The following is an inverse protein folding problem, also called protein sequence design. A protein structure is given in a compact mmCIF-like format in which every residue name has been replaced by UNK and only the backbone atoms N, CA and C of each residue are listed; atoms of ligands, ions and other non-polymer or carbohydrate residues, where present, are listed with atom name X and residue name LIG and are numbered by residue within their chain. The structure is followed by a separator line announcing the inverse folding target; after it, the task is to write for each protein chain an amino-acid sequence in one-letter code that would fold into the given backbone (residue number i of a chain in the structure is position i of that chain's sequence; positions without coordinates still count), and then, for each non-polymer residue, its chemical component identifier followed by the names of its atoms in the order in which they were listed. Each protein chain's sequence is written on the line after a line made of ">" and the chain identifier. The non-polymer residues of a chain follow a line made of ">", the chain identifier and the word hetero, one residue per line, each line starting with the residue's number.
data_IF_718148719908
#
_entry.id   IF_718148719908
#
_cell.length_a   1.000
_cell.length_b   1.000
_cell.length_c   1.000
_cell.angle_alpha   90.00
_cell.angle_beta   90.00
_cell.angle_gamma   90.00
#
_symmetry.space_group_name_H-M   'P 1'
#
loop_
_entity.id
_entity.type
_entity.pdbx_description
1 polymer ?
#
# COMPACT_ATOMS: atom_id res chain seq x y z
N UNK A 1 6.53 13.28 29.42
CA UNK A 1 5.14 13.71 29.41
C UNK A 1 4.74 12.57 28.54
N UNK A 2 5.16 12.10 27.82
CA UNK A 2 4.55 11.13 26.65
C UNK A 2 3.59 9.84 27.51
N UNK A 3 3.93 9.54 28.34
CA UNK A 3 3.48 8.30 29.22
C UNK A 3 2.19 8.63 30.17
N UNK A 4 1.71 10.15 30.42
CA UNK A 4 0.56 10.28 31.09
C UNK A 4 -0.47 9.83 30.45
N UNK A 5 -0.98 9.56 28.95
CA UNK A 5 -2.21 8.99 28.33
C UNK A 5 -2.71 7.22 28.83
N UNK A 6 -1.85 6.73 29.31
CA UNK A 6 -1.59 5.14 29.27
C UNK A 6 -3.01 4.03 30.55
N UNK A 7 -2.99 5.21 31.87
CA UNK A 7 -4.13 5.06 32.55
C UNK A 7 -5.52 4.71 32.34
N UNK A 8 -5.87 6.30 31.68
CA UNK A 8 -7.40 6.25 31.37
C UNK A 8 -7.65 5.33 30.06
N UNK A 9 -6.94 5.40 29.03
CA UNK A 9 -7.34 4.35 27.75
C UNK A 9 -7.10 3.08 27.87
N UNK A 10 -7.03 2.26 28.62
CA UNK A 10 -7.07 1.11 29.11
C UNK A 10 -8.26 -0.06 29.05
N UNK A 11 -9.43 0.63 28.59
CA UNK A 11 -10.40 0.33 28.42
C UNK A 11 -11.04 0.42 27.08
N UNK A 12 -10.43 1.20 26.44
CA UNK A 12 -10.62 1.57 24.98
C UNK A 12 -9.58 0.33 24.09
N UNK A 13 -9.77 -0.57 23.39
CA UNK A 13 -9.29 -1.08 22.52
C UNK A 13 -10.24 -1.39 20.74
N UNK A 14 -8.89 -1.23 19.97
CA UNK A 14 -9.53 -1.37 18.68
C UNK A 14 -9.46 -2.69 18.32
N UNK A 15 -10.81 -2.92 18.89
CA UNK A 15 -11.50 -4.41 18.31
C UNK A 15 -11.26 -4.86 16.55
N UNK A 16 -10.70 -4.93 16.11
CA UNK A 16 -10.94 -5.90 14.73
C UNK A 16 -11.69 -6.94 14.76
N UNK A 17 -12.89 -6.69 14.18
CA UNK A 17 -13.98 -7.85 13.19
C UNK A 17 -14.79 -7.82 12.26
N UNK A 18 -14.38 -9.01 11.90
CA UNK A 18 -14.95 -9.18 10.30
C UNK A 18 -16.33 -9.16 10.04
N UNK A 19 -16.37 -7.76 9.42
CA UNK A 19 -17.72 -7.26 9.18
C UNK A 19 -17.90 -7.59 8.07
N UNK A 20 -17.50 -8.27 7.17
CA UNK A 20 -18.58 -8.97 6.19
C UNK A 20 -17.65 -10.51 5.86
N UNK A 21 -18.30 -11.52 5.50
CA UNK A 21 -18.07 -12.82 5.67
C UNK A 21 -16.99 -13.13 3.66
N UNK A 22 -17.92 -12.07 3.02
CA UNK A 22 -17.21 -12.04 1.69
C UNK A 22 -15.95 -11.33 1.33
N UNK A 23 -15.54 -10.71 2.42
CA UNK A 23 -14.05 -10.08 2.11
C UNK A 23 -13.08 -10.34 2.57
N UNK A 24 -11.91 -10.39 2.25
CA UNK A 24 -10.55 -10.97 2.59
C UNK A 24 -10.16 -9.85 3.36
N UNK A 25 -9.86 -10.45 4.82
CA UNK A 25 -9.59 -9.98 5.76
C UNK A 25 -8.49 -9.28 5.99
N UNK A 26 -7.59 -8.54 4.81
CA UNK A 26 -6.55 -7.74 4.15
C UNK A 26 -6.26 -7.51 2.92
N UNK A 27 -7.64 -6.27 2.68
CA UNK A 27 -7.30 -5.83 1.23
C UNK A 27 -6.22 -4.48 1.12
N UNK A 28 -5.51 -4.44 0.27
CA UNK A 28 -4.77 -3.09 -0.48
C UNK A 28 -5.40 -2.40 -1.59
N UNK A 29 -6.27 -0.98 -1.64
CA UNK A 29 -5.82 -0.15 -2.68
C UNK A 29 -4.38 0.62 -2.66
N UNK A 30 -3.94 0.35 -4.11
CA UNK A 30 -3.25 1.47 -4.95
C UNK A 30 -3.57 1.87 -6.03
N UNK A 31 -2.97 3.45 -6.15
CA UNK A 31 -3.48 4.29 -6.97
C UNK A 31 -1.96 4.89 -7.15
N UNK A 32 -1.95 5.57 -8.41
CA UNK A 32 -1.13 6.07 -9.19
C UNK A 32 -1.47 7.21 -9.84
N UNK A 33 -1.20 8.48 -9.52
CA UNK A 33 -1.05 9.20 -10.39
C UNK A 33 0.24 10.08 -11.22
N UNK A 34 0.21 9.47 -13.15
CA UNK A 34 1.48 9.38 -13.85
C UNK A 34 1.52 10.87 -13.58
N UNK A 35 2.76 11.26 -13.65
CA UNK A 35 3.72 12.40 -14.04
C UNK A 35 2.45 13.73 -12.99
N UNK A 36 1.57 13.17 -12.05
CA UNK A 36 0.77 14.38 -11.13
C UNK A 36 1.79 15.63 -10.82
N UNK A 37 2.98 15.09 -10.63
CA UNK A 37 3.29 16.78 -10.37
C UNK A 37 4.59 17.40 -11.48
N UNK A 38 4.09 18.16 -11.74
CA UNK A 38 4.33 19.18 -13.00
C UNK A 38 6.08 19.97 -12.76
N UNK A 39 6.31 19.98 -11.85
CA UNK A 39 7.54 20.22 -11.41
C UNK A 39 8.23 19.41 -11.84
N UNK A 40 8.56 18.14 -11.64
CA UNK A 40 9.50 17.45 -11.54
C UNK A 40 8.87 16.01 -12.21
N UNK A 41 7.67 16.43 -13.22
CA UNK A 41 7.18 15.09 -13.84
C UNK A 41 7.23 14.03 -12.98
N UNK A 42 7.33 13.79 -11.96
CA UNK A 42 7.06 12.32 -11.18
C UNK A 42 5.71 11.84 -10.85
N UNK A 43 5.65 10.82 -11.16
CA UNK A 43 4.06 10.47 -10.40
C UNK A 43 3.81 9.70 -8.86
N UNK A 44 2.90 10.31 -9.01
CA UNK A 44 2.65 10.02 -7.11
C UNK A 44 2.06 8.72 -6.79
N UNK A 45 2.26 8.35 -6.09
CA UNK A 45 1.55 6.95 -5.83
C UNK A 45 1.10 7.40 -3.96
N UNK A 46 -0.43 6.38 -4.25
CA UNK A 46 -0.53 6.11 -2.78
C UNK A 46 -1.67 5.02 -2.64
N UNK A 47 -1.45 4.73 -1.67
CA UNK A 47 -2.27 3.45 -1.12
C UNK A 47 -3.01 3.65 0.25
N UNK A 48 -4.09 2.85 0.60
CA UNK A 48 -5.12 2.45 1.59
C UNK A 48 -4.77 0.92 1.88
N UNK A 49 -4.56 0.10 3.17
CA UNK A 49 -4.30 -0.99 3.17
C UNK A 49 -5.96 -1.14 4.24
N UNK A 50 -6.61 -2.02 4.39
CA UNK A 50 -7.98 -2.01 5.11
C UNK A 50 -7.52 -3.55 5.84
N UNK A 51 -7.97 -3.87 7.17
CA UNK A 51 -7.99 -5.01 7.58
C UNK A 51 -9.42 -5.16 8.54
N UNK A 52 -10.07 -6.08 8.05
CA UNK A 52 -11.81 -6.68 8.30
C UNK A 52 -12.52 -5.28 7.89
N UNK A 53 -12.43 -4.59 6.83
CA UNK A 53 -13.28 -3.39 6.46
C UNK A 53 -12.52 -2.05 7.07
N UNK A 54 -11.63 -2.10 8.07
CA UNK A 54 -11.24 -0.76 8.51
C UNK A 54 -9.85 -0.63 8.35
N UNK A 55 -9.61 0.84 7.87
CA UNK A 55 -8.18 1.23 7.35
C UNK A 55 -6.98 1.38 8.28
N UNK A 56 -6.35 0.39 8.43
CA UNK A 56 -5.00 0.06 9.28
C UNK A 56 -4.03 1.19 8.79
N UNK A 57 -3.60 1.24 7.51
CA UNK A 57 -2.48 2.33 7.35
C UNK A 57 -2.75 2.50 5.66
N UNK A 58 -2.50 3.99 5.67
CA UNK A 58 -2.11 4.70 4.07
C UNK A 58 -1.27 5.57 3.97
N UNK A 59 -0.43 5.82 2.96
CA UNK A 59 0.39 6.56 2.49
C UNK A 59 -0.15 7.59 0.98
N UNK A 60 0.26 8.66 1.18
CA UNK A 60 0.36 9.54 -0.40
C UNK A 60 1.77 9.39 -0.28
N UNK A 61 2.76 9.14 -1.18
CA UNK A 61 3.93 9.75 -1.70
C UNK A 61 4.70 10.14 -3.23
N UNK A 62 5.49 10.96 -3.34
CA UNK A 62 6.10 11.14 -4.78
C UNK A 62 7.47 9.64 -5.39
N UNK A 63 7.15 9.47 -6.66
CA UNK A 63 8.01 8.00 -6.65
C UNK A 63 9.31 9.09 -6.66
N UNK A 64 10.29 8.08 -6.41
CA UNK A 64 11.74 8.71 -6.48
C UNK A 64 12.50 8.55 -7.93
N UNK A 65 11.76 8.25 -8.74
CA UNK A 65 12.30 7.81 -10.28
C UNK A 65 10.94 8.75 -11.18
N UNK A 66 11.51 9.06 -12.10
CA UNK A 66 10.55 9.51 -13.42
C UNK A 66 10.23 8.21 -14.13
N UNK A 67 8.58 7.83 -13.98
CA UNK A 67 7.82 6.70 -14.60
C UNK A 67 8.07 7.11 -16.16
N UNK A 68 8.48 6.38 -17.44
CA UNK A 68 8.59 7.08 -18.65
C UNK A 68 6.91 6.16 -19.16
N UNK A 69 6.02 5.39 -18.83
CA UNK A 69 4.78 5.54 -18.61
C UNK A 69 3.95 5.15 -17.53
N UNK A 70 2.42 4.96 -17.83
CA UNK A 70 1.67 4.82 -16.71
C UNK A 70 1.88 3.55 -15.74
N UNK A 71 2.18 2.58 -16.97
CA UNK A 71 2.39 0.54 -16.73
C UNK A 71 3.74 0.74 -15.53
N UNK A 72 4.33 1.60 -16.01
CA UNK A 72 5.80 1.67 -15.27
C UNK A 72 5.51 2.70 -13.93
N UNK A 73 4.52 3.95 -13.82
CA UNK A 73 4.40 4.01 -12.60
C UNK A 73 3.65 2.72 -11.96
N UNK A 74 2.42 2.21 -12.24
CA UNK A 74 1.63 1.20 -11.72
C UNK A 74 2.57 0.04 -11.00
N UNK A 75 3.70 0.10 -12.04
CA UNK A 75 4.60 -1.37 -11.46
C UNK A 75 5.33 -0.88 -10.19
N UNK A 76 6.20 0.32 -10.77
CA UNK A 76 7.04 1.23 -9.24
C UNK A 76 6.08 1.46 -8.00
N UNK A 77 4.99 1.84 -7.80
CA UNK A 77 3.71 1.74 -6.81
C UNK A 77 3.42 0.14 -6.33
N UNK A 78 3.56 -0.41 -6.79
CA UNK A 78 3.20 -1.92 -6.68
C UNK A 78 4.31 -2.49 -6.05
N UNK A 79 5.17 -2.40 -5.95
CA UNK A 79 6.72 -2.88 -5.59
C UNK A 79 6.82 -2.11 -4.42
N UNK A 80 6.54 -0.87 -4.03
CA UNK A 80 6.81 -0.09 -3.00
C UNK A 80 5.89 -0.32 -1.91
N UNK A 81 4.61 -0.98 -2.64
CA UNK A 81 4.03 -1.41 -1.35
C UNK A 81 4.09 -3.10 -1.26
N UNK A 82 4.28 -4.03 -1.77
CA UNK A 82 5.09 -5.38 -1.50
C UNK A 82 5.79 -4.74 -0.48
N UNK A 83 6.67 -4.03 -0.58
CA UNK A 83 8.02 -3.76 0.50
C UNK A 83 7.51 -3.33 1.96
N UNK A 84 6.43 -2.33 1.75
CA UNK A 84 5.71 -1.97 2.77
C UNK A 84 5.05 -3.46 3.71
N UNK A 85 4.17 -4.10 2.82
CA UNK A 85 3.89 -5.37 3.28
C UNK A 85 4.77 -6.25 4.05
N UNK A 86 6.08 -6.50 3.45
CA UNK A 86 7.13 -7.26 4.14
C UNK A 86 7.70 -6.68 5.38
N UNK A 87 7.62 -5.48 5.36
CA UNK A 87 8.08 -4.71 6.30
C UNK A 87 7.08 -4.55 7.37
N UNK A 88 6.34 -4.86 7.12
CA UNK A 88 4.83 -5.27 8.59
C UNK A 88 4.67 -6.45 8.89
N UNK A 89 5.10 -7.27 7.78
CA UNK A 89 5.40 -8.84 8.35
C UNK A 89 6.79 -9.48 9.09
N UNK A 90 7.71 -8.11 8.95
CA UNK A 90 9.07 -8.13 10.06
C UNK A 90 10.23 -8.85 9.26
N UNK A 91 9.82 -9.04 8.14
CA UNK A 91 11.44 -9.62 6.79
C UNK A 91 11.75 -7.99 6.38
N UNK A 92 12.76 -8.09 6.43
CA UNK A 92 13.75 -7.12 5.83
C UNK A 92 14.34 -7.60 4.67
N UNK A 93 13.60 -7.11 3.43
CA UNK A 93 14.19 -7.62 2.17
C UNK A 93 15.27 -6.21 1.85
N UNK A 94 16.23 -6.29 1.86
CA UNK A 94 17.47 -5.08 1.59
C UNK A 94 17.03 -4.21 0.02
N UNK A 95 17.23 -2.98 -0.15
CA UNK A 95 16.99 -2.19 -0.86
C UNK A 95 17.17 -1.74 -2.15
N UNK A 96 17.84 -2.96 -2.97
CA UNK A 96 18.26 -3.01 -4.00
C UNK A 96 16.61 -3.00 -5.03
N UNK A 97 16.83 -2.04 -6.00
CA UNK A 97 15.67 -2.17 -6.46
C UNK A 97 15.02 -3.17 -7.86
N UNK A 98 15.95 -3.37 -8.24
CA UNK A 98 16.29 -4.48 -9.54
C UNK A 98 16.19 -5.84 -9.11
N UNK A 99 16.07 -6.69 -7.41
CA UNK A 99 15.58 -7.61 -6.52
C UNK A 99 14.56 -7.52 -6.40
N UNK A 100 13.81 -6.32 -6.39
CA UNK A 100 12.26 -6.36 -5.67
C UNK A 100 11.23 -6.58 -6.46
N UNK A 101 11.65 -6.23 -8.18
CA UNK A 101 11.03 -5.81 -9.56
C UNK A 101 10.76 -7.78 -9.58
N UNK A 102 11.80 -8.61 -9.82
CA UNK A 102 11.62 -10.11 -9.73
C UNK A 102 10.72 -10.27 -8.73
N UNK A 103 11.15 -10.07 -7.36
CA UNK A 103 10.76 -10.62 -6.23
C UNK A 103 9.20 -10.23 -6.21
N UNK A 104 8.70 -9.33 -6.53
CA UNK A 104 7.21 -8.77 -6.94
C UNK A 104 6.54 -10.11 -7.92
N UNK A 105 7.76 -10.17 -8.92
CA UNK A 105 6.99 -11.61 -10.05
C UNK A 105 6.77 -12.36 -9.07
N UNK A 106 7.94 -12.91 -8.56
CA UNK A 106 8.05 -14.14 -8.23
C UNK A 106 6.60 -14.07 -7.18
N UNK A 107 6.34 -13.43 -6.70
CA UNK A 107 5.48 -13.40 -5.58
C UNK A 107 3.99 -13.79 -5.57
N UNK A 108 3.92 -12.82 -7.45
CA UNK A 108 2.50 -13.05 -8.05
C UNK A 108 2.18 -14.42 -8.95
N UNK A 109 3.35 -15.03 -9.16
CA UNK A 109 3.38 -16.42 -9.71
C UNK A 109 3.27 -17.34 -8.39
N UNK A 110 3.78 -17.09 -7.20
CA UNK A 110 3.34 -18.02 -6.52
C UNK A 110 2.01 -17.94 -5.63
N UNK A 111 1.27 -16.79 -6.44
CA UNK A 111 -0.38 -16.71 -5.89
C UNK A 111 -0.49 -16.59 -4.56
N UNK A 112 1.33 -16.00 -3.91
CA UNK A 112 0.67 -15.17 -2.37
C UNK A 112 0.03 -13.58 -2.62
N UNK A 113 0.35 -13.00 -3.42
CA UNK A 113 -0.54 -12.00 -3.60
C UNK A 113 -1.23 -11.66 -4.69
N UNK A 114 -2.66 -11.86 -5.09
CA UNK A 114 -3.60 -11.39 -6.03
C UNK A 114 -3.62 -10.25 -6.06
N UNK A 115 -3.45 -9.48 -7.61
CA UNK A 115 -3.69 -8.10 -7.85
C UNK A 115 -4.59 -8.12 -9.10
N UNK A 116 -5.41 -7.74 -8.40
CA UNK A 116 -6.42 -7.02 -9.37
C UNK A 116 -6.78 -5.41 -9.48
N UNK A 117 -6.85 -5.43 -11.14
CA UNK A 117 -7.28 -4.27 -11.43
C UNK A 117 -8.79 -3.74 -10.63
N UNK A 118 -9.15 -2.46 -10.09
CA UNK A 118 -10.35 -1.75 -9.71
C UNK A 118 -10.54 -0.25 -10.71
N UNK A 119 -11.34 -0.23 -10.80
CA UNK A 119 -11.59 0.99 -11.61
C UNK A 119 -11.40 2.27 -10.33
N UNK A 120 -11.23 3.44 -11.00
CA UNK A 120 -11.21 4.48 -10.09
C UNK A 120 -12.00 4.78 -8.98
N UNK A 121 -13.24 4.65 -9.64
CA UNK A 121 -14.44 4.96 -8.58
C UNK A 121 -14.61 4.21 -7.07
N UNK A 122 -13.87 2.78 -7.62
CA UNK A 122 -14.22 1.49 -6.26
C UNK A 122 -12.44 1.68 -5.79
N UNK A 123 -12.11 2.81 -6.11
CA UNK A 123 -10.40 3.00 -5.68
C UNK A 123 -10.25 3.73 -4.60
N UNK A 124 -10.27 3.29 -3.39
CA UNK A 124 -9.68 3.93 -1.99
C UNK A 124 -9.13 5.06 -1.97
N UNK A 125 -7.57 4.43 -2.46
CA UNK A 125 -6.58 5.06 -2.62
C UNK A 125 -6.24 6.02 -3.78
N UNK A 126 -7.72 6.55 -4.09
CA UNK A 126 -8.17 8.10 -5.10
C UNK A 126 -7.69 9.05 -4.17
N UNK A 127 -8.30 9.53 -3.18
CA UNK A 127 -7.77 10.49 -2.18
C UNK A 127 -6.38 10.52 -1.93
N UNK A 128 -5.89 9.60 -2.05
CA UNK A 128 -4.10 9.43 -1.50
C UNK A 128 -3.18 10.04 -2.74
N UNK A 129 -3.54 10.37 -3.94
CA UNK A 129 -3.09 10.58 -5.33
C UNK A 129 -3.67 12.06 -6.12
#
# INVERSE_FOLDING_TARGET
>A
WVLRYWNDSLKGGLKYTRTDPGRDALEDYVNVDYAGNINTIKSLSGFVSTLFGTAITWKANQQSIVALSTTQAEYIALVERVNEAIWLKGVSLTKHIDIHLHFVRDMIETKEIVVEKVASEENSADMCT
#
